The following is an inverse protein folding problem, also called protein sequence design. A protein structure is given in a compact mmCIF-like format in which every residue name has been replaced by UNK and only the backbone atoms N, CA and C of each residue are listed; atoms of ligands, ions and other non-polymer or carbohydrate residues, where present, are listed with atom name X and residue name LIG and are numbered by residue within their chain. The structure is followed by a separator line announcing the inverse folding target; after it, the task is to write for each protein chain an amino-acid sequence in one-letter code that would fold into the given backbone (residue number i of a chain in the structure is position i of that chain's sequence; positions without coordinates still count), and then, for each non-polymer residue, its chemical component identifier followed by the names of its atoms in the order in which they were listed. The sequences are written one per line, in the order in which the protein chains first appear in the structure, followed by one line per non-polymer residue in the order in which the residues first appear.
data_IF_445246845869
#
_entry.id   IF_445246845869
#
_cell.length_a   1.000
_cell.length_b   1.000
_cell.length_c   1.000
_cell.angle_alpha   90.00
_cell.angle_beta   90.00
_cell.angle_gamma   90.00
#
_symmetry.space_group_name_H-M   'P 1'
#
loop_
_entity.id
_entity.type
_entity.pdbx_description
1 polymer ?
#
# COMPACT_ATOMS: atom_id res chain seq x y z
N UNK A 1 2.75 -7.08 20.09
CA UNK A 1 2.44 -7.59 18.20
C UNK A 1 1.32 -7.06 17.96
N UNK A 2 0.75 -5.89 17.35
CA UNK A 2 -0.31 -5.11 16.62
C UNK A 2 -0.38 -5.83 15.41
N UNK A 3 -1.88 -5.51 14.79
CA UNK A 3 -2.15 -5.75 13.72
C UNK A 3 -1.72 -4.58 12.41
N UNK A 4 -1.12 -5.29 11.54
CA UNK A 4 -0.86 -4.49 10.71
C UNK A 4 -1.77 -4.40 9.63
N UNK A 5 -2.34 -2.92 8.93
CA UNK A 5 -3.29 -2.72 7.99
C UNK A 5 -2.95 -2.00 6.77
N UNK A 6 -3.18 -1.79 5.47
CA UNK A 6 -2.81 -1.90 4.23
C UNK A 6 -3.54 -1.74 3.47
N UNK A 7 -3.86 -0.42 2.30
CA UNK A 7 -4.56 -0.94 1.26
C UNK A 7 -3.80 -0.70 0.31
N UNK A 8 -4.48 -1.87 -0.54
CA UNK A 8 -4.24 -1.97 -2.40
C UNK A 8 -4.75 -1.16 -2.92
N UNK A 9 -4.37 -0.65 -3.65
CA UNK A 9 -5.25 0.37 -5.15
C UNK A 9 -4.41 0.31 -6.35
N UNK A 10 -5.11 1.06 -6.95
CA UNK A 10 -4.39 1.36 -8.70
C UNK A 10 -4.37 3.03 -8.54
N UNK A 11 -3.65 3.47 -9.48
CA UNK A 11 -3.46 4.96 -10.06
C UNK A 11 -5.05 5.47 -10.33
N UNK A 12 -6.21 4.54 -11.00
CA UNK A 12 -7.23 5.04 -11.11
C UNK A 12 -8.15 5.30 -10.26
N UNK A 13 -8.07 4.74 -9.13
CA UNK A 13 -8.71 4.63 -8.36
C UNK A 13 -8.38 5.20 -6.58
N UNK A 14 -6.86 5.90 -6.76
CA UNK A 14 -6.52 6.58 -6.04
C UNK A 14 -7.25 7.98 -5.12
N UNK A 15 -7.95 7.73 -5.84
CA UNK A 15 -8.91 9.58 -5.49
C UNK A 15 -9.72 9.11 -4.62
N UNK A 16 -10.14 7.69 -4.69
CA UNK A 16 -10.90 7.20 -3.21
C UNK A 16 -10.04 6.72 -1.98
N UNK A 17 -8.72 6.98 -1.99
CA UNK A 17 -8.11 6.57 -1.08
C UNK A 17 -7.13 7.96 -0.44
N UNK A 18 -8.02 9.21 -0.61
CA UNK A 18 -7.79 10.22 -0.25
C UNK A 18 -7.26 10.59 1.19
N UNK A 19 -8.08 10.08 1.65
CA UNK A 19 -8.65 10.30 3.60
C UNK A 19 -7.06 9.37 4.02
N UNK A 20 -7.28 8.08 3.38
CA UNK A 20 -5.98 7.06 3.97
C UNK A 20 -4.62 7.76 3.84
N UNK A 21 -4.46 8.42 2.63
CA UNK A 21 -3.03 9.15 2.65
C UNK A 21 -3.23 9.93 3.62
N UNK A 22 -4.13 11.08 3.34
CA UNK A 22 -3.79 12.13 4.49
C UNK A 22 -3.43 11.46 6.03
N UNK A 23 -4.05 10.85 6.33
CA UNK A 23 -4.23 9.99 7.78
C UNK A 23 -2.70 9.29 7.86
N UNK A 24 -2.03 9.20 6.81
CA UNK A 24 -0.61 8.49 6.63
C UNK A 24 -0.59 6.72 6.93
N UNK A 25 -1.99 6.43 6.40
CA UNK A 25 -2.37 5.25 6.19
C UNK A 25 -1.90 4.31 5.30
N UNK A 26 -0.55 3.54 5.15
CA UNK A 26 -0.22 2.96 4.02
C UNK A 26 -1.44 2.54 3.12
N UNK A 27 -1.13 3.16 1.77
CA UNK A 27 -1.94 2.97 0.63
C UNK A 27 -0.73 2.00 -0.49
N UNK A 28 -0.38 1.58 -0.80
CA UNK A 28 0.33 0.67 -1.75
C UNK A 28 -0.21 0.02 -2.80
N UNK A 29 0.37 0.06 -4.05
CA UNK A 29 0.20 -0.43 -5.21
C UNK A 29 0.52 -1.98 -5.08
N UNK A 30 0.04 -2.72 -6.66
CA UNK A 30 -0.39 -4.14 -6.78
C UNK A 30 0.87 -5.09 -6.44
N UNK A 31 2.65 -4.15 -6.65
CA UNK A 31 3.44 -4.83 -6.50
C UNK A 31 3.89 -5.26 -5.35
N UNK A 32 3.15 -4.53 -4.54
CA UNK A 32 3.46 -4.77 -2.97
C UNK A 32 2.56 -6.68 -2.63
N UNK A 33 2.45 -7.02 -3.21
CA UNK A 33 1.91 -8.24 -3.60
C UNK A 33 2.33 -8.95 -4.09
N UNK A 34 2.46 -9.01 -5.44
CA UNK A 34 3.11 -9.60 -6.48
C UNK A 34 4.67 -9.43 -6.17
N UNK A 35 5.70 -8.64 -6.41
CA UNK A 35 7.19 -8.71 -5.43
C UNK A 35 7.22 -9.43 -4.35
N UNK A 36 6.18 -9.09 -3.32
CA UNK A 36 6.38 -9.46 -2.44
C UNK A 36 6.29 -11.28 -1.86
N UNK A 37 5.38 -11.66 -2.63
CA UNK A 37 4.78 -13.09 -3.05
C UNK A 37 5.94 -13.98 -3.73
N UNK A 38 6.76 -12.91 -3.95
CA UNK A 38 7.96 -13.79 -5.53
C UNK A 38 9.25 -13.55 -4.18
N UNK A 39 9.13 -13.01 -3.30
CA UNK A 39 10.56 -12.50 -2.62
C UNK A 39 10.27 -13.14 -1.52
N UNK A 40 9.36 -13.34 -1.02
CA UNK A 40 8.38 -14.29 0.30
C UNK A 40 8.80 -12.74 1.42
N UNK A 41 8.48 -11.70 1.45
CA UNK A 41 8.94 -10.62 1.93
C UNK A 41 8.34 -9.10 1.76
N UNK A 42 7.64 -8.86 3.24
CA UNK A 42 6.94 -7.83 2.57
C UNK A 42 7.60 -6.11 3.39
N UNK A 43 7.25 -5.28 1.93
CA UNK A 43 8.33 -4.26 2.07
C UNK A 43 6.91 -2.96 1.69
N UNK A 44 6.89 -2.46 2.94
CA UNK A 44 5.76 -1.24 3.19
C UNK A 44 6.35 0.09 3.13
N UNK A 45 7.49 -0.10 2.50
CA UNK A 45 7.97 0.95 1.99
C UNK A 45 7.98 1.44 0.31
N UNK A 46 8.57 0.43 -0.64
CA UNK A 46 8.47 0.56 -2.07
C UNK A 46 7.49 0.38 -2.70
N UNK A 47 6.50 0.48 -2.42
CA UNK A 47 5.18 0.53 -2.80
C UNK A 47 3.95 1.59 -2.51
N UNK A 48 4.50 2.32 -1.73
CA UNK A 48 3.40 3.09 -1.15
C UNK A 48 3.23 4.47 -2.46
N UNK A 49 2.10 4.55 -2.20
CA UNK A 49 1.61 6.01 -2.69
C UNK A 49 1.89 6.84 -1.61
N UNK A 50 2.03 8.49 -2.31
CA UNK A 50 2.42 9.51 -2.08
C UNK A 50 1.53 10.52 -2.22
N UNK A 51 1.38 11.32 -1.27
CA UNK A 51 0.85 12.74 -2.02
C UNK A 51 1.16 13.52 -2.39
#
# INVERSE_FOLDING_TARGET
SGRKFVIITCENDLHLCKMYLEKKIGVQNVEFILTGSIRQELDFSSFVYTL
#
